data_IF_635422740993
#
_entry.id   IF_635422740993
#
_cell.length_a   1.000
_cell.length_b   1.000
_cell.length_c   1.000
_cell.angle_alpha   90.00
_cell.angle_beta   90.00
_cell.angle_gamma   90.00
#
_symmetry.space_group_name_H-M   'P 1'
#
loop_
_entity.id
_entity.type
_entity.pdbx_description
1 polymer ?
#
# COMPACT_ATOMS: atom_id res chain seq x y z
N UNK A 1 13.98 21.57 9.11
CA UNK A 1 11.97 21.43 9.80
C UNK A 1 11.87 20.01 9.32
N UNK A 2 11.35 19.48 10.05
CA UNK A 2 10.64 18.76 9.94
C UNK A 2 9.04 18.53 9.60
N UNK A 3 8.98 18.01 8.34
CA UNK A 3 7.71 18.75 8.29
C UNK A 3 6.76 17.39 8.08
N UNK A 4 6.96 16.65 8.94
CA UNK A 4 6.27 15.53 9.15
C UNK A 4 4.67 16.03 9.02
N UNK A 5 4.23 15.38 7.43
CA UNK A 5 2.68 14.79 7.02
C UNK A 5 1.91 13.73 7.85
N UNK A 6 1.14 14.72 8.84
CA UNK A 6 -0.35 13.17 9.08
C UNK A 6 -1.56 13.90 8.64
N UNK A 7 -1.96 13.25 7.60
CA UNK A 7 -3.10 14.03 7.17
C UNK A 7 -3.99 14.17 8.48
N UNK A 8 -4.74 15.42 8.83
CA UNK A 8 -5.30 15.64 9.79
C UNK A 8 -6.34 14.96 10.17
N UNK A 9 -6.97 15.02 8.56
CA UNK A 9 -8.17 14.70 7.97
C UNK A 9 -8.26 13.61 7.02
N UNK A 10 -8.71 11.98 7.42
CA UNK A 10 -8.72 10.94 6.01
C UNK A 10 -9.43 11.28 5.69
N UNK A 11 -10.83 11.92 5.47
CA UNK A 11 -12.54 12.10 4.74
C UNK A 11 -11.79 13.37 3.98
N UNK A 12 -10.46 13.82 3.69
CA UNK A 12 -9.93 14.75 3.34
C UNK A 12 -9.19 14.23 1.84
N UNK A 13 -8.30 12.89 2.25
CA UNK A 13 -7.77 12.16 0.67
C UNK A 13 -9.02 12.06 -0.20
N UNK A 14 -7.62 12.28 -1.56
CA UNK A 14 -8.21 11.69 -2.64
C UNK A 14 -8.38 10.36 -2.35
N UNK A 15 -9.49 9.30 -3.35
CA UNK A 15 -9.20 8.18 -3.61
C UNK A 15 -8.96 8.28 -5.20
N UNK A 16 -7.96 7.35 -5.42
CA UNK A 16 -7.58 6.33 -6.33
C UNK A 16 -7.74 4.65 -6.35
N UNK A 17 -8.79 4.91 -7.41
CA UNK A 17 -9.24 3.27 -6.93
C UNK A 17 -10.26 3.10 -6.06
N UNK A 18 -11.19 3.52 -5.77
CA UNK A 18 -12.78 3.14 -4.70
C UNK A 18 -12.87 1.71 -4.42
N UNK A 19 -11.78 1.46 -3.05
CA UNK A 19 -12.00 0.33 -2.89
C UNK A 19 -13.71 -0.63 -2.27
N UNK A 20 -14.17 -1.86 -1.71
CA UNK A 20 -14.96 -2.35 -2.21
C UNK A 20 -16.20 -1.20 -1.24
N UNK A 21 -15.29 -1.19 0.19
CA UNK A 21 -15.93 -0.49 1.20
C UNK A 21 -14.47 0.76 1.88
N UNK A 22 -14.90 1.62 2.50
CA UNK A 22 -14.62 2.14 3.46
C UNK A 22 -14.98 2.84 4.72
N UNK A 23 -14.91 2.89 5.43
CA UNK A 23 -14.81 3.94 6.51
C UNK A 23 -14.31 4.75 7.84
N UNK A 24 -14.82 5.79 8.01
CA UNK A 24 -13.48 6.43 9.22
C UNK A 24 -14.69 6.14 10.65
N UNK A 25 -14.01 5.42 11.43
CA UNK A 25 -15.00 5.51 12.27
C UNK A 25 -14.87 6.21 13.58
N UNK A 26 -15.83 6.46 14.47
CA UNK A 26 -15.36 7.74 15.73
C UNK A 26 -14.37 7.77 16.38
N UNK A 27 -13.61 6.70 16.40
CA UNK A 27 -12.55 6.43 17.46
C UNK A 27 -10.97 6.75 16.51
N UNK A 28 -11.15 7.52 15.34
CA UNK A 28 -10.03 7.41 14.17
C UNK A 28 -9.80 5.98 13.80
N UNK A 29 -10.38 5.50 13.85
CA UNK A 29 -9.79 3.83 13.00
C UNK A 29 -10.28 4.19 11.44
N UNK A 30 -9.19 3.89 10.90
CA UNK A 30 -10.14 3.88 9.04
C UNK A 30 -10.03 2.40 8.49
N UNK A 31 -11.30 2.29 8.54
CA UNK A 31 -11.49 0.60 7.46
C UNK A 31 -11.32 0.72 6.61
N UNK A 32 -10.78 -0.04 5.43
CA UNK A 32 -10.98 -0.13 4.18
C UNK A 32 -10.66 -1.73 3.64
N UNK A 33 -11.76 -2.15 2.76
CA UNK A 33 -11.68 -3.38 2.55
C UNK A 33 -11.64 -3.30 0.79
N UNK A 34 -10.82 -4.25 0.48
CA UNK A 34 -10.37 -3.96 -1.17
C UNK A 34 -11.13 -4.98 -1.94
N UNK A 35 -11.38 -4.55 -3.26
CA UNK A 35 -11.86 -5.57 -3.83
C UNK A 35 -10.81 -6.58 -4.39
N UNK A 36 -11.44 -7.68 -5.06
CA UNK A 36 -10.28 -8.81 -5.68
C UNK A 36 -10.57 -8.16 -6.92
N UNK A 37 -8.93 -8.89 -7.18
CA UNK A 37 -7.87 -8.61 -8.85
C UNK A 37 -7.87 -7.54 -8.44
N UNK A 38 -6.94 -6.63 -7.40
CA UNK A 38 -6.95 -5.37 -7.46
C UNK A 38 -4.45 -5.99 -7.32
N UNK A 39 -4.36 -4.64 -7.77
CA UNK A 39 -2.72 -4.58 -8.01
C UNK A 39 -2.23 -3.38 -7.97
N UNK A 40 -0.74 -3.36 -7.86
CA UNK A 40 -0.16 -2.39 -8.72
C UNK A 40 1.27 -3.15 -9.22
N UNK A 41 1.39 -3.19 -10.70
CA UNK A 41 2.80 -3.78 -11.07
C UNK A 41 2.94 -3.46 -12.59
N UNK A 42 4.10 -3.27 -12.88
CA UNK A 42 4.35 -3.35 -14.42
C UNK A 42 5.69 -3.47 -15.17
N UNK A 43 5.12 -4.58 -15.83
CA UNK A 43 5.87 -5.44 -16.75
C UNK A 43 7.02 -6.32 -16.35
N UNK A 44 7.80 -5.83 -15.57
CA UNK A 44 8.90 -6.67 -14.88
C UNK A 44 8.97 -8.45 -14.58
N UNK A 45 9.48 -8.86 -15.31
CA UNK A 45 9.01 -10.54 -15.45
C UNK A 45 8.06 -11.19 -15.84
N UNK A 46 7.40 -10.53 -15.36
CA UNK A 46 5.06 -11.43 -15.50
C UNK A 46 4.57 -11.02 -16.83
N UNK A 47 5.28 -9.81 -17.39
CA UNK A 47 4.29 -9.09 -18.98
C UNK A 47 3.32 -8.25 -18.99
N UNK A 48 2.77 -8.50 -17.64
CA UNK A 48 1.61 -7.81 -17.68
C UNK A 48 1.45 -6.53 -16.76
N UNK A 49 0.54 -5.21 -16.64
CA UNK A 49 0.62 -3.86 -16.06
C UNK A 49 -0.38 -4.47 -15.59
N UNK A 50 -0.38 -3.77 -14.10
CA UNK A 50 -1.60 -3.63 -13.37
C UNK A 50 -1.44 -2.24 -12.72
N UNK A 51 -2.86 -1.61 -12.84
CA UNK A 51 -2.74 -0.42 -12.05
C UNK A 51 -3.83 0.48 -11.14
N UNK A 52 -4.51 -0.96 -10.60
CA UNK A 52 -5.99 -0.59 -9.98
C UNK A 52 -5.81 -1.00 -8.49
N UNK A 53 -4.98 -1.06 -7.62
CA UNK A 53 -4.86 -1.10 -6.24
C UNK A 53 -5.78 0.02 -5.98
N UNK A 54 -5.94 0.04 -4.45
CA UNK A 54 -6.70 1.01 -3.71
C UNK A 54 -5.71 2.28 -2.82
N UNK A 55 -5.89 3.39 -3.47
CA UNK A 55 -5.12 4.42 -2.34
C UNK A 55 -5.56 5.65 -2.00
N UNK A 56 -5.47 6.05 -0.95
CA UNK A 56 -6.10 7.19 0.09
C UNK A 56 -4.79 8.30 0.04
N UNK A 57 -5.02 9.59 -0.80
CA UNK A 57 -3.87 9.99 -0.58
C UNK A 57 -3.58 11.68 -0.97
N UNK A 58 -2.96 12.46 -0.51
CA UNK A 58 -3.03 13.76 -0.95
C UNK A 58 -1.92 14.13 -1.51
N UNK A 59 -1.78 15.41 -2.21
CA UNK A 59 -0.92 15.84 -3.14
C UNK A 59 -0.29 16.63 -2.29
N UNK A 60 1.27 16.64 -2.47
CA UNK A 60 2.38 16.84 -1.93
C UNK A 60 3.01 17.88 -2.47
N UNK A 61 3.99 18.85 -2.79
CA UNK A 61 4.76 19.78 -3.38
C UNK A 61 5.63 19.83 -2.93
N UNK A 62 6.18 19.55 -1.42
CA UNK A 62 7.32 19.45 -0.85
C UNK A 62 7.82 18.51 -0.96
N UNK A 63 8.82 18.71 0.20
CA UNK A 63 9.89 17.48 0.67
C UNK A 63 8.88 17.08 1.85
N UNK A 64 8.65 16.13 1.98
CA UNK A 64 7.92 15.28 3.21
C UNK A 64 8.50 13.77 3.67
N UNK A 65 8.19 13.59 4.88
CA UNK A 65 8.36 12.56 5.51
C UNK A 65 6.53 11.81 6.07
N UNK A 66 6.32 10.76 5.61
CA UNK A 66 5.46 9.76 5.62
C UNK A 66 5.16 8.76 6.29
N UNK A 67 4.19 8.50 7.39
CA UNK A 67 4.40 7.33 7.80
C UNK A 67 2.68 6.46 7.89
N UNK A 68 2.77 4.89 7.75
CA UNK A 68 1.50 4.61 8.18
C UNK A 68 1.61 3.91 9.37
N UNK A 69 0.87 3.63 10.36
CA UNK A 69 0.46 2.39 10.96
C UNK A 69 -0.86 1.63 10.59
N UNK A 70 -1.07 0.58 10.63
CA UNK A 70 -1.95 -0.45 9.98
C UNK A 70 -2.18 -1.94 10.23
N UNK A 71 -2.95 -2.57 10.59
CA UNK A 71 -3.27 -3.82 10.74
C UNK A 71 -4.13 -4.69 9.35
N UNK A 72 -3.64 -5.75 8.46
CA UNK A 72 -4.63 -6.54 7.99
C UNK A 72 -5.00 -7.65 8.43
N UNK A 73 -5.81 -8.03 7.88
CA UNK A 73 -6.76 -9.18 8.07
C UNK A 73 -6.68 -10.00 6.78
N UNK A 74 -5.33 -10.50 6.47
CA UNK A 74 -5.44 -10.93 4.88
C UNK A 74 -6.27 -12.35 4.87
N UNK A 75 -6.76 -12.60 3.75
CA UNK A 75 -7.39 -14.02 3.58
C UNK A 75 -6.86 -14.71 1.92
N UNK A 76 -6.88 -13.80 1.62
CA UNK A 76 -6.01 -14.44 -0.37
C UNK A 76 -4.50 -14.34 -0.05
N UNK A 77 -4.10 -15.30 -0.97
CA UNK A 77 -2.71 -15.43 -1.51
C UNK A 77 -2.19 -13.49 -1.67
N UNK A 78 -1.20 -13.00 -2.16
CA UNK A 78 -1.25 -11.84 -2.20
C UNK A 78 -1.86 -10.53 -1.85
N UNK A 79 -2.71 -10.92 -0.64
CA UNK A 79 -3.28 -9.64 -0.30
C UNK A 79 -2.23 -8.32 0.57
N UNK A 80 -2.32 -7.29 0.53
CA UNK A 80 -1.59 -6.21 0.09
C UNK A 80 -2.12 -5.13 1.40
N UNK A 81 -0.98 -4.47 1.99
CA UNK A 81 -0.96 -3.44 2.74
C UNK A 81 -0.26 -2.70 3.40
N UNK A 82 0.27 -1.35 2.98
CA UNK A 82 1.11 -0.56 3.16
C UNK A 82 1.11 1.05 3.02
N UNK A 83 2.24 1.58 2.33
CA UNK A 83 2.06 3.36 2.22
C UNK A 83 2.36 3.10 0.78
N UNK A 84 1.77 3.76 -0.22
CA UNK A 84 1.90 4.28 -1.58
C UNK A 84 2.81 5.76 -1.71
N UNK A 85 3.32 5.93 -2.71
CA UNK A 85 3.83 7.66 -3.07
C UNK A 85 3.85 7.22 -4.75
N UNK A 86 3.36 7.96 -5.09
CA UNK A 86 3.62 8.02 -6.73
C UNK A 86 3.44 9.58 -7.36
N UNK A 87 4.62 9.65 -8.33
CA UNK A 87 4.76 10.69 -8.85
C UNK A 87 4.09 10.57 -10.54
N UNK A 88 4.06 9.59 -11.21
CA UNK A 88 3.16 9.24 -12.61
C UNK A 88 2.26 8.29 -12.53
N UNK A 89 1.72 7.61 -13.59
CA UNK A 89 1.43 6.27 -13.97
C UNK A 89 2.72 5.02 -14.26
N UNK A 90 3.55 5.61 -14.30
CA UNK A 90 5.00 4.59 -14.60
C UNK A 90 6.33 4.99 -13.43
N UNK A 91 6.35 5.95 -12.53
CA UNK A 91 6.57 6.17 -11.46
C UNK A 91 5.80 6.33 -9.82
N UNK A 92 6.60 5.04 -9.38
CA UNK A 92 5.58 5.31 -8.50
C UNK A 92 6.47 4.06 -7.60
N UNK A 93 6.51 4.05 -6.01
CA UNK A 93 6.61 3.35 -4.99
C UNK A 93 5.46 2.80 -4.40
N UNK A 94 5.44 1.76 -3.75
CA UNK A 94 4.78 0.54 -2.84
C UNK A 94 5.98 0.04 -1.64
N UNK A 95 5.47 0.25 -0.45
CA UNK A 95 5.60 -0.46 0.47
C UNK A 95 4.93 -1.15 1.73
N UNK A 96 4.62 -2.30 1.78
CA UNK A 96 3.82 -3.01 2.13
C UNK A 96 4.07 -4.57 2.77
N UNK A 97 3.30 -5.43 3.44
CA UNK A 97 3.31 -6.50 3.69
C UNK A 97 2.20 -7.22 2.62
N UNK A 98 3.05 -8.41 1.98
CA UNK A 98 2.25 -9.01 0.71
C UNK A 98 2.37 -10.63 1.69
N UNK A 99 0.34 -11.06 1.90
CA UNK A 99 0.79 -12.15 2.26
C UNK A 99 0.63 -13.67 1.41
N UNK A 100 1.31 -14.71 2.26
CA UNK A 100 1.60 -15.97 1.21
C UNK A 100 0.82 -16.77 2.45
N UNK A 101 0.10 -17.62 2.59
CA UNK A 101 -0.67 -18.05 3.17
C UNK A 101 0.33 -19.87 3.69
N UNK A 102 1.30 -20.11 2.80
CA UNK A 102 1.73 -21.61 2.55
C UNK A 102 3.01 -21.42 3.01
N UNK A 103 3.58 -19.79 3.26
CA UNK A 103 4.97 -19.82 3.69
C UNK A 103 5.24 -18.55 4.30
N UNK A 104 6.47 -18.09 4.97
CA UNK A 104 6.62 -16.54 4.80
C UNK A 104 6.13 -15.57 4.23
N UNK A 105 5.57 -14.78 4.67
CA UNK A 105 4.79 -13.72 3.98
C UNK A 105 5.75 -12.66 3.44
N UNK A 106 6.08 -11.66 2.75
CA UNK A 106 6.85 -10.86 1.94
C UNK A 106 6.77 -9.54 2.25
N UNK A 107 7.60 -8.86 3.17
CA UNK A 107 7.83 -7.23 3.88
C UNK A 107 8.28 -6.70 2.37
N UNK A 108 8.12 -5.89 1.78
CA UNK A 108 8.93 -5.50 0.82
C UNK A 108 8.52 -3.97 -0.12
N UNK A 109 9.25 -3.64 -0.49
CA UNK A 109 9.13 -2.49 -1.70
C UNK A 109 9.35 -2.86 -3.21
N UNK A 110 8.00 -2.17 -4.00
CA UNK A 110 8.07 -1.87 -5.16
C UNK A 110 8.32 -0.52 -5.54
N UNK A 111 9.42 -0.89 -6.57
CA UNK A 111 10.12 0.73 -6.87
C UNK A 111 9.84 0.82 -8.47
N UNK A 112 9.01 1.25 -8.79
CA UNK A 112 8.42 1.54 -10.13
C UNK A 112 8.92 2.53 -10.56
N UNK A 113 10.11 2.56 -11.87
CA UNK A 113 10.49 3.77 -12.61
C UNK A 113 10.68 3.01 -13.73
N UNK A 114 9.87 4.32 -15.23
CA UNK A 114 10.10 4.60 -16.41
C UNK A 114 8.94 3.26 -17.03
N UNK A 115 7.54 2.91 -15.98
CA UNK A 115 6.93 2.26 -16.62
C UNK A 115 7.68 0.47 -16.05
N UNK A 116 8.57 0.02 -15.10
CA UNK A 116 9.43 -1.32 -14.93
C UNK A 116 8.93 -1.44 -13.67
N UNK A 117 8.69 -2.38 -12.57
CA UNK A 117 8.59 -2.50 -11.13
C UNK A 117 9.89 -2.97 -10.57
N UNK A 118 10.65 -2.76 -9.71
CA UNK A 118 11.84 -3.38 -9.59
C UNK A 118 11.45 -3.72 -7.86
N UNK A 119 11.58 -4.82 -7.77
CA UNK A 119 11.09 -5.19 -6.08
C UNK A 119 11.82 -6.22 -5.53
N UNK A 120 11.99 -5.68 -4.52
CA UNK A 120 12.61 -6.04 -2.84
C UNK A 120 12.03 -6.51 -1.98
N UNK A 121 12.25 -7.78 -1.50
CA UNK A 121 11.80 -8.07 -0.18
C UNK A 121 12.22 -9.01 0.18
N UNK A 122 11.90 -9.18 1.99
CA UNK A 122 12.06 -10.09 3.12
C UNK A 122 11.48 -10.76 2.99
N UNK A 123 11.68 -12.26 3.86
CA UNK A 123 10.60 -13.38 5.22
C UNK A 123 10.03 -12.34 6.43
N UNK A 124 8.94 -12.69 5.99
CA UNK A 124 8.18 -12.01 7.39
C UNK A 124 7.31 -12.83 8.21
N UNK A 125 7.27 -13.65 9.30
CA UNK A 125 6.77 -14.25 9.70
C UNK A 125 4.96 -14.38 9.56
N UNK A 126 4.30 -14.94 9.33
CA UNK A 126 2.98 -15.36 9.34
C UNK A 126 2.08 -15.10 10.72
N UNK A 127 2.57 -15.50 11.43
CA UNK A 127 2.28 -14.97 13.12
C UNK A 127 2.21 -13.65 13.18
N UNK A 128 3.12 -12.73 12.65
CA UNK A 128 3.01 -11.16 12.93
C UNK A 128 2.07 -10.39 11.65
N UNK A 129 1.79 -11.24 10.93
CA UNK A 129 1.02 -10.68 9.68
C UNK A 129 -0.14 -9.93 10.05
N UNK A 130 -1.04 -10.36 11.27
CA UNK A 130 -1.99 -9.45 11.26
C UNK A 130 -2.00 -8.49 12.78
N UNK A 131 -0.49 -8.48 12.84
CA UNK A 131 0.02 -7.39 14.38
C UNK A 131 -0.11 -6.29 13.17
N UNK A 132 0.19 -5.26 14.56
CA UNK A 132 0.06 -3.51 14.23
C UNK A 132 1.75 -3.72 13.24
N UNK A 133 1.64 -3.07 12.06
CA UNK A 133 2.73 -2.76 11.24
C UNK A 133 2.40 -1.40 10.82
N UNK A 134 3.90 -1.11 10.63
CA UNK A 134 4.55 0.49 10.46
C UNK A 134 5.39 1.04 9.43
N UNK A 135 5.23 1.31 8.66
CA UNK A 135 5.79 2.13 7.16
C UNK A 135 5.89 3.10 7.11
#
# INVERSE_FOLDING_TARGET
>A
MKTSYIPNHIEQLTVMNAPKFYKLEDNDTFIVHSKEETDFWLKTHYGFEVMNGHVFYDEIMTDFQAEVQLRMNPNATYDQAGLFVMISEKCWLKTSLEYIPEGPSHLGAVVTNNGYSDWSTQDYPNEFAKQQLRF
#
